data_IF_927202982960
#
_entry.id   IF_927202982960
#
_cell.length_a   1.000
_cell.length_b   1.000
_cell.length_c   1.000
_cell.angle_alpha   90.00
_cell.angle_beta   90.00
_cell.angle_gamma   90.00
#
_symmetry.space_group_name_H-M   'P 1'
#
loop_
_entity.id
_entity.type
_entity.pdbx_description
1 polymer ?
#
# COMPACT_ATOMS: atom_id res chain seq x y z
N UNK A 1 7.52 -2.88 -6.49
CA UNK A 1 7.31 -3.40 -5.63
C UNK A 1 6.96 -4.83 -4.90
N UNK A 2 7.63 -5.14 -4.26
CA UNK A 2 8.81 -6.40 -4.75
C UNK A 2 7.70 -7.42 -4.86
N UNK A 3 7.64 -8.30 -5.87
CA UNK A 3 7.08 -9.64 -6.44
C UNK A 3 7.71 -10.87 -5.83
N UNK A 4 7.31 -11.64 -5.36
CA UNK A 4 8.17 -12.48 -5.16
C UNK A 4 9.03 -13.37 -5.72
N UNK A 5 10.26 -12.19 -5.91
CA UNK A 5 11.62 -12.26 -6.43
C UNK A 5 12.53 -12.88 -5.62
N UNK A 6 13.33 -13.40 -5.92
CA UNK A 6 14.85 -13.86 -5.82
C UNK A 6 16.17 -13.05 -6.10
N UNK A 7 16.93 -13.31 -5.61
CA UNK A 7 18.23 -12.25 -5.96
C UNK A 7 19.03 -13.09 -4.92
N UNK A 8 20.49 -12.96 -5.97
CA UNK A 8 21.51 -13.45 -5.21
C UNK A 8 23.03 -12.24 -4.99
N UNK A 9 23.58 -12.35 -3.52
CA UNK A 9 23.99 -11.40 -3.33
C UNK A 9 25.16 -11.76 -2.05
N UNK A 10 26.44 -11.58 -3.18
CA UNK A 10 27.57 -12.37 -2.17
C UNK A 10 27.63 -14.11 -1.87
N UNK A 11 26.52 -14.33 -3.18
CA UNK A 11 26.71 -16.12 -2.78
C UNK A 11 24.96 -16.49 -1.81
N UNK A 12 24.88 -15.83 -1.16
CA UNK A 12 23.98 -15.72 -0.50
C UNK A 12 22.46 -15.36 -1.42
N UNK A 13 20.80 -16.38 -1.23
CA UNK A 13 20.26 -16.31 -2.11
C UNK A 13 18.85 -15.67 -1.22
N UNK A 14 18.39 -14.44 -1.32
CA UNK A 14 17.55 -13.57 -0.94
C UNK A 14 16.23 -13.75 -1.52
N UNK A 15 15.19 -13.62 -0.92
CA UNK A 15 13.72 -13.63 -1.06
C UNK A 15 12.91 -12.53 -0.98
N UNK A 16 12.42 -11.79 -1.64
CA UNK A 16 11.95 -10.71 -0.86
C UNK A 16 10.48 -11.17 -1.33
N UNK A 17 8.94 -11.02 -0.25
CA UNK A 17 7.85 -11.47 0.08
C UNK A 17 7.17 -10.14 0.37
N UNK A 18 6.12 -9.55 -0.51
CA UNK A 18 5.42 -8.45 0.03
C UNK A 18 4.63 -8.78 1.42
N UNK A 19 4.76 -7.93 2.30
CA UNK A 19 4.71 -7.53 4.05
C UNK A 19 3.77 -6.62 4.38
N UNK A 20 2.89 -6.74 3.70
CA UNK A 20 1.89 -5.32 4.45
C UNK A 20 1.67 -5.23 5.73
N UNK A 21 1.00 -3.86 6.19
CA UNK A 21 0.91 -3.86 7.71
C UNK A 21 1.27 -2.54 8.16
N UNK A 22 2.64 -2.29 8.89
CA UNK A 22 3.05 -1.11 9.08
C UNK A 22 3.38 -0.05 7.69
N UNK A 23 3.02 -0.55 6.42
CA UNK A 23 3.11 0.31 5.23
C UNK A 23 2.41 -0.89 3.87
N UNK A 24 1.74 -0.60 3.06
CA UNK A 24 1.08 -1.18 2.26
C UNK A 24 2.35 -1.86 1.65
N UNK A 25 3.92 -1.17 1.36
CA UNK A 25 4.52 -1.73 0.80
C UNK A 25 6.01 -2.22 1.35
N UNK A 26 6.00 -2.47 2.77
CA UNK A 26 6.65 -3.13 3.62
C UNK A 26 6.92 -4.65 2.74
N UNK A 27 8.25 -4.66 2.99
CA UNK A 27 8.77 -6.16 2.33
C UNK A 27 9.42 -7.24 3.32
N UNK A 28 8.92 -8.13 3.78
CA UNK A 28 9.92 -9.28 4.45
C UNK A 28 11.42 -10.02 3.38
N UNK A 29 12.21 -10.02 4.32
CA UNK A 29 12.82 -10.24 3.49
C UNK A 29 13.60 -11.77 4.26
N UNK A 30 13.78 -13.23 3.41
CA UNK A 30 14.20 -14.17 3.86
C UNK A 30 15.18 -15.24 3.33
N UNK A 31 16.48 -15.25 3.68
CA UNK A 31 17.37 -15.69 3.75
C UNK A 31 18.35 -17.29 3.89
N UNK A 32 19.20 -17.97 3.36
CA UNK A 32 19.90 -18.98 4.41
C UNK A 32 21.24 -18.76 4.61
N UNK A 33 22.09 -18.92 5.88
CA UNK A 33 23.34 -18.14 5.70
C UNK A 33 23.57 -19.26 6.82
N UNK A 34 24.75 -19.93 6.56
CA UNK A 34 25.54 -21.10 7.48
C UNK A 34 24.37 -22.35 7.88
N UNK A 35 23.36 -22.54 7.29
CA UNK A 35 22.74 -23.22 7.01
C UNK A 35 21.47 -23.26 8.31
N UNK A 36 20.85 -21.67 8.67
CA UNK A 36 19.94 -21.01 9.46
C UNK A 36 19.34 -20.14 8.22
N UNK A 37 18.35 -20.36 8.80
CA UNK A 37 16.65 -19.61 7.72
C UNK A 37 16.70 -18.17 8.77
N UNK A 38 16.63 -17.28 8.29
CA UNK A 38 16.56 -15.79 8.70
C UNK A 38 15.84 -15.14 7.79
N UNK A 39 14.67 -14.63 8.79
CA UNK A 39 14.00 -13.73 8.20
C UNK A 39 14.33 -12.21 8.48
N UNK A 40 13.96 -10.65 8.08
CA UNK A 40 14.29 -9.87 8.17
C UNK A 40 12.18 -9.04 8.64
N UNK A 41 11.90 -8.49 9.44
CA UNK A 41 10.76 -8.27 9.28
C UNK A 41 10.34 -7.03 9.67
N UNK A 42 11.47 -5.94 9.44
CA UNK A 42 11.74 -4.54 9.92
C UNK A 42 10.87 -3.95 10.72
N UNK A 43 9.91 -3.14 10.91
CA UNK A 43 8.79 -2.54 11.46
C UNK A 43 7.45 -3.30 11.76
N UNK A 44 7.25 -4.85 11.34
CA UNK A 44 6.13 -5.33 10.90
C UNK A 44 5.81 -5.94 12.52
N UNK A 45 6.38 -6.21 13.04
CA UNK A 45 6.01 -6.88 14.38
C UNK A 45 6.65 -5.90 15.72
N UNK A 46 6.20 -5.89 16.65
CA UNK A 46 6.58 -5.06 17.88
C UNK A 46 5.60 -5.28 19.04
N UNK A 47 6.24 -5.50 19.92
CA UNK A 47 6.04 -6.27 21.34
C UNK A 47 5.78 -4.93 22.53
N UNK A 48 5.06 -5.06 23.53
CA UNK A 48 4.88 -3.75 24.72
C UNK A 48 5.98 -3.99 25.60
N UNK A 49 6.55 -5.17 25.44
CA UNK A 49 7.95 -5.07 26.33
C UNK A 49 9.44 -4.77 25.37
N UNK A 50 8.86 -4.18 24.78
CA UNK A 50 10.54 -3.28 23.70
C UNK A 50 11.04 -4.02 22.85
N UNK A 51 11.00 -5.97 23.05
CA UNK A 51 11.33 -7.11 22.64
C UNK A 51 10.67 -8.63 22.77
N UNK A 52 11.05 -9.42 21.39
CA UNK A 52 10.39 -10.63 22.15
C UNK A 52 11.39 -11.53 23.30
N UNK A 53 9.91 -11.63 24.08
CA UNK A 53 10.37 -12.66 25.14
C UNK A 53 9.01 -13.30 25.97
N UNK A 54 9.39 -14.63 26.31
CA UNK A 54 7.81 -15.42 26.81
C UNK A 54 7.22 -14.44 28.08
N UNK A 55 5.59 -14.19 27.00
CA UNK A 55 4.94 -13.86 27.91
C UNK A 55 4.87 -11.79 27.79
N UNK A 56 5.82 -11.58 26.40
CA UNK A 56 5.41 -10.61 25.75
C UNK A 56 4.35 -10.47 24.54
N UNK A 57 3.73 -9.53 24.77
CA UNK A 57 2.44 -9.74 23.81
C UNK A 57 2.98 -8.60 22.58
N UNK A 58 2.68 -9.03 21.33
CA UNK A 58 2.42 -8.43 20.06
C UNK A 58 1.64 -7.01 20.18
N UNK A 59 2.55 -5.95 19.76
CA UNK A 59 1.40 -4.32 19.34
C UNK A 59 1.81 -4.60 17.54
N UNK A 60 0.49 -3.93 17.25
CA UNK A 60 0.78 -3.04 15.63
C UNK A 60 0.99 -1.89 15.72
N UNK A 61 2.34 -1.56 14.75
CA UNK A 61 2.19 0.19 14.59
C UNK A 61 1.90 0.60 13.54
N UNK A 62 0.88 -0.04 12.84
CA UNK A 62 0.30 0.21 11.55
C UNK A 62 -0.08 1.72 11.41
N UNK A 63 0.42 2.92 10.16
CA UNK A 63 -0.23 4.21 9.91
C UNK A 63 -1.52 3.85 9.11
N UNK A 64 -2.86 4.42 9.49
CA UNK A 64 -3.65 3.94 8.33
C UNK A 64 -3.52 4.45 6.72
N UNK A 65 -2.73 5.85 6.97
CA UNK A 65 -2.59 6.75 5.46
C UNK A 65 -1.15 6.18 5.24
N UNK A 66 -0.43 4.95 5.78
CA UNK A 66 0.84 3.91 5.02
C UNK A 66 0.00 2.64 3.91
N UNK A 67 -1.33 2.93 3.67
CA UNK A 67 -2.12 1.48 2.96
C UNK A 67 -2.31 0.72 4.19
N UNK A 68 -3.25 0.89 5.39
CA UNK A 68 -3.79 -0.29 6.27
C UNK A 68 -4.51 -1.19 4.99
N UNK A 69 -4.25 -2.75 5.63
CA UNK A 69 -5.52 -3.34 4.62
C UNK A 69 -5.58 -4.41 5.44
N UNK A 70 -6.81 -5.18 5.37
CA UNK A 70 -7.24 -5.72 6.61
C UNK A 70 -7.09 -7.34 6.20
N UNK A 71 -6.58 -8.24 7.23
CA UNK A 71 -5.73 -9.37 7.11
C UNK A 71 -4.35 -9.51 6.25
N UNK A 72 -3.65 -8.26 6.66
CA UNK A 72 -2.57 -8.23 6.39
C UNK A 72 -1.43 -8.74 7.40
N UNK A 73 -1.70 -8.70 8.71
CA UNK A 73 -1.30 -9.42 9.63
C UNK A 73 -0.98 -10.95 9.51
N UNK A 74 -2.30 -11.63 9.17
CA UNK A 74 -2.19 -12.94 8.96
C UNK A 74 -1.67 -13.23 7.89
N UNK A 75 -1.48 -12.55 6.48
CA UNK A 75 -0.52 -13.05 5.75
C UNK A 75 0.59 -13.69 5.84
N UNK A 76 1.17 -12.25 6.78
CA UNK A 76 2.86 -12.46 7.21
C UNK A 76 2.92 -13.62 8.17
N UNK A 77 1.95 -13.37 9.15
CA UNK A 77 2.58 -14.91 10.34
C UNK A 77 2.07 -16.20 9.19
N UNK A 78 1.63 -16.46 8.20
CA UNK A 78 1.38 -17.39 7.28
C UNK A 78 2.70 -17.52 6.76
N UNK A 79 3.04 -16.43 6.32
CA UNK A 79 4.52 -16.61 5.54
C UNK A 79 5.85 -16.96 6.53
N UNK A 80 5.68 -16.51 7.99
CA UNK A 80 6.69 -16.86 8.72
C UNK A 80 6.14 -18.35 9.29
N UNK A 81 5.02 -19.02 9.37
CA UNK A 81 4.86 -20.31 9.69
C UNK A 81 5.11 -21.17 8.91
N UNK A 82 5.59 -20.66 7.39
CA UNK A 82 5.79 -21.44 6.04
C UNK A 82 7.28 -21.63 5.97
N UNK A 83 7.93 -20.78 6.46
CA UNK A 83 9.45 -20.27 6.20
C UNK A 83 9.47 -21.13 8.05
N UNK A 84 9.36 -20.98 8.91
CA UNK A 84 9.62 -21.37 9.95
C UNK A 84 11.28 -20.90 10.35
N UNK A 85 11.29 -19.61 10.70
CA UNK A 85 12.97 -19.07 10.62
C UNK A 85 13.64 -19.72 11.59
N UNK A 86 15.16 -19.71 12.01
CA UNK A 86 15.49 -19.70 12.97
C UNK A 86 15.91 -18.57 13.67
N UNK A 87 16.17 -17.53 12.99
CA UNK A 87 16.27 -15.88 13.70
C UNK A 87 15.29 -15.26 12.94
N UNK A 88 14.66 -14.09 13.52
CA UNK A 88 14.59 -13.10 13.12
C UNK A 88 14.82 -11.57 13.43
N UNK A 89 15.48 -11.09 12.79
CA UNK A 89 15.78 -9.80 12.77
C UNK A 89 14.48 -9.04 12.48
N UNK A 90 14.95 -7.79 13.28
CA UNK A 90 13.82 -6.13 12.88
C UNK A 90 14.22 -4.94 13.01
N UNK A 91 13.47 -4.14 12.62
CA UNK A 91 13.65 -3.09 12.55
C UNK A 91 14.12 -2.12 13.84
N UNK A 92 13.82 -2.63 14.92
CA UNK A 92 14.07 -1.38 16.19
C UNK A 92 14.05 -2.56 17.21
N UNK A 93 14.17 -3.69 17.63
CA UNK A 93 14.80 -4.68 18.54
C UNK A 93 15.43 -5.78 17.99
N UNK A 94 16.96 -6.01 19.37
CA UNK A 94 17.53 -7.12 19.33
C UNK A 94 16.93 -8.39 18.69
N UNK A 95 17.71 -8.92 17.57
CA UNK A 95 17.53 -10.21 16.67
C UNK A 95 17.36 -11.68 17.81
N UNK A 96 16.29 -12.32 17.41
CA UNK A 96 15.93 -13.11 18.50
C UNK A 96 15.58 -14.70 17.62
N UNK A 97 15.92 -15.33 18.38
CA UNK A 97 15.11 -16.88 17.96
C UNK A 97 13.80 -17.41 18.39
N UNK A 98 12.76 -17.27 17.63
CA UNK A 98 11.66 -17.57 17.71
C UNK A 98 11.29 -19.60 18.41
N UNK A 99 10.33 -19.27 19.69
CA UNK A 99 9.84 -20.05 20.34
C UNK A 99 8.21 -20.71 19.54
N UNK A 100 7.70 -21.73 19.94
CA UNK A 100 6.33 -22.10 19.78
C UNK A 100 5.52 -21.00 19.84
N UNK A 101 5.85 -20.57 21.36
CA UNK A 101 4.76 -19.99 22.00
C UNK A 101 4.51 -18.19 20.91
N UNK A 102 6.07 -18.08 20.27
CA UNK A 102 5.75 -16.82 19.45
C UNK A 102 4.95 -16.71 18.20
N UNK A 103 4.92 -17.81 17.80
CA UNK A 103 3.72 -17.60 16.71
C UNK A 103 2.31 -17.94 17.16
N UNK A 104 2.23 -18.60 18.30
CA UNK A 104 1.07 -18.58 18.91
C UNK A 104 0.78 -16.61 18.69
N UNK A 105 1.71 -15.94 19.71
CA UNK A 105 1.26 -15.06 20.05
C UNK A 105 1.19 -13.60 18.88
N UNK A 106 2.02 -13.75 17.67
CA UNK A 106 1.90 -12.80 16.28
C UNK A 106 0.41 -13.81 16.03
N UNK A 107 0.11 -14.67 15.99
CA UNK A 107 -1.45 -14.94 15.32
C UNK A 107 -2.15 -14.61 16.53
N UNK A 108 -2.29 -14.53 17.74
CA UNK A 108 -3.09 -13.61 18.14
C UNK A 108 -3.32 -12.60 18.09
N UNK A 109 -2.51 -11.50 18.31
CA UNK A 109 -2.41 -10.00 17.58
C UNK A 109 -2.77 -9.76 15.94
N UNK A 110 -2.35 -10.86 15.02
CA UNK A 110 -3.46 -10.42 14.01
C UNK A 110 -4.58 -10.81 13.98
N UNK A 111 -5.38 -11.55 14.66
CA UNK A 111 -6.55 -12.03 14.75
C UNK A 111 -7.18 -10.54 15.91
N UNK A 112 -6.36 -10.17 16.41
CA UNK A 112 -6.75 -8.85 17.46
C UNK A 112 -6.89 -7.61 17.02
N UNK A 113 -5.77 -7.68 15.92
CA UNK A 113 -5.86 -6.24 14.91
C UNK A 113 -6.92 -6.33 14.20
N UNK A 114 -7.12 -7.32 13.70
CA UNK A 114 -8.51 -7.87 12.39
C UNK A 114 -9.88 -7.38 13.24
N UNK A 115 -9.99 -8.06 14.23
CA UNK A 115 -11.02 -8.03 14.95
C UNK A 115 -11.46 -6.67 15.67
N UNK A 116 -10.34 -5.67 15.75
CA UNK A 116 -10.22 -4.27 16.75
C UNK A 116 -11.08 -3.24 15.46
N UNK A 117 -10.21 -3.67 14.20
CA UNK A 117 -10.36 -2.56 13.07
C UNK A 117 -11.50 -3.21 12.45
N UNK A 118 -12.10 -4.23 12.34
CA UNK A 118 -13.60 -4.00 11.94
C UNK A 118 -14.50 -3.89 13.10
N UNK A 119 -14.36 -3.83 14.40
CA UNK A 119 -15.08 -3.22 15.42
C UNK A 119 -14.97 -1.13 15.43
N UNK A 120 -14.02 -1.06 14.94
CA UNK A 120 -13.91 0.73 15.23
C UNK A 120 -14.88 0.60 13.57
N UNK A 121 -15.08 0.35 12.29
CA UNK A 121 -15.32 0.41 11.33
C UNK A 121 -17.29 0.74 11.55
N UNK A 122 -17.70 1.92 11.60
CA UNK A 122 -18.55 2.72 11.60
C UNK A 122 -20.03 1.51 10.46
N UNK A 123 -19.16 1.50 9.47
CA UNK A 123 -19.99 0.94 8.17
C UNK A 123 -19.49 -0.30 7.81
N UNK A 124 -20.63 -1.08 8.24
CA UNK A 124 -20.58 -2.77 7.78
C UNK A 124 -20.62 -2.95 6.14
N UNK A 125 -20.25 -4.01 6.01
CA UNK A 125 -19.53 -4.87 5.12
C UNK A 125 -20.58 -4.69 3.64
N UNK A 126 -22.11 -3.85 4.01
CA UNK A 126 -23.09 -3.55 2.71
C UNK A 126 -23.12 -2.32 2.39
N UNK A 127 -22.37 -2.06 3.14
CA UNK A 127 -22.82 -0.03 3.05
C UNK A 127 -21.50 0.19 1.84
N UNK A 128 -21.57 1.53 1.92
CA UNK A 128 -20.61 2.26 0.89
C UNK A 128 -19.50 2.63 1.80
N UNK A 129 -18.17 2.44 1.43
CA UNK A 129 -16.44 2.47 2.15
C UNK A 129 -15.60 2.40 1.17
N UNK A 130 -14.71 2.93 1.59
CA UNK A 130 -13.28 2.82 0.76
C UNK A 130 -12.33 1.67 1.55
N UNK A 131 -13.11 1.08 2.90
CA UNK A 131 -12.43 0.38 3.51
C UNK A 131 -11.33 0.75 4.95
N UNK A 132 -10.61 0.11 5.56
CA UNK A 132 -9.91 0.53 7.12
C UNK A 132 -9.16 1.93 6.21
N UNK A 133 -8.11 1.92 5.03
CA UNK A 133 -7.43 2.54 4.55
C UNK A 133 -8.35 4.30 4.44
N UNK A 134 -9.58 4.31 4.29
CA UNK A 134 -10.45 4.80 3.30
C UNK A 134 -10.00 5.67 1.88
N UNK A 135 -9.84 5.57 1.67
CA UNK A 135 -8.92 5.44 0.12
C UNK A 135 -9.42 4.97 -1.03
N UNK A 136 -9.69 6.30 -1.77
CA UNK A 136 -10.20 5.73 -2.88
C UNK A 136 -10.19 5.68 -4.26
N UNK A 137 -8.52 5.79 -4.09
CA UNK A 137 -7.46 5.77 -5.42
C UNK A 137 -6.60 6.63 -4.73
N UNK A 138 -5.25 5.37 -5.57
CA UNK A 138 -4.12 6.63 -6.01
C UNK A 138 -3.47 7.02 -7.11
N UNK A 139 -2.46 8.24 -7.02
CA UNK A 139 -2.01 8.77 -8.71
C UNK A 139 -0.39 8.62 -8.45
N UNK A 140 0.18 8.21 -9.18
CA UNK A 140 1.80 8.02 -9.29
C UNK A 140 2.14 8.70 -10.83
N UNK A 141 2.97 9.24 -11.04
CA UNK A 141 4.02 9.72 -9.77
C UNK A 141 3.76 11.11 -9.30
N UNK A 142 3.83 10.89 -7.64
CA UNK A 142 2.97 12.38 -6.95
C UNK A 142 3.74 13.74 -7.54
N UNK A 143 4.94 13.98 -7.83
CA UNK A 143 5.33 14.92 -8.57
C UNK A 143 5.55 14.40 -10.20
N UNK A 144 5.25 14.90 -11.00
CA UNK A 144 5.57 15.10 -12.35
C UNK A 144 5.92 16.49 -12.65
N UNK A 145 7.29 16.10 -13.71
CA UNK A 145 8.29 17.43 -13.89
C UNK A 145 8.22 17.47 -15.67
N UNK A 146 7.90 17.61 -16.46
CA UNK A 146 7.76 18.10 -17.56
C UNK A 146 8.73 19.71 -18.00
N UNK A 147 9.81 19.07 -19.10
CA UNK A 147 10.76 20.23 -19.49
C UNK A 147 9.92 20.66 -20.79
N UNK A 148 8.66 20.93 -21.18
CA UNK A 148 8.10 21.97 -21.66
C UNK A 148 6.68 21.56 -21.92
N UNK A 149 6.03 22.61 -21.88
CA UNK A 149 3.96 22.81 -21.91
C UNK A 149 3.51 21.69 -23.21
N UNK A 150 2.66 20.77 -23.51
CA UNK A 150 1.69 19.83 -24.49
C UNK A 150 2.73 18.55 -25.02
N UNK A 151 3.68 18.36 -23.94
CA UNK A 151 3.87 16.80 -23.70
C UNK A 151 2.89 16.28 -22.77
N UNK A 152 2.91 15.14 -23.65
CA UNK A 152 2.03 14.01 -23.12
C UNK A 152 2.49 13.36 -21.74
N UNK A 153 2.35 13.17 -21.02
CA UNK A 153 2.56 12.17 -19.70
C UNK A 153 1.59 11.65 -19.15
N UNK A 154 2.04 10.35 -19.02
CA UNK A 154 1.55 9.09 -18.18
C UNK A 154 1.48 9.25 -17.08
N UNK A 155 -0.24 9.35 -16.26
CA UNK A 155 -0.49 9.12 -14.80
C UNK A 155 -0.76 8.07 -14.68
N UNK A 156 -0.67 6.96 -13.47
CA UNK A 156 -0.74 5.70 -13.25
C UNK A 156 -1.05 5.89 -11.78
N UNK A 157 -2.19 5.00 -11.48
CA UNK A 157 -2.37 4.67 -10.11
C UNK A 157 -3.75 3.34 -9.95
N UNK A 158 -4.36 3.71 -9.09
CA UNK A 158 -5.76 2.52 -8.54
C UNK A 158 -6.48 3.38 -8.23
N UNK A 159 -7.90 2.91 -8.76
CA UNK A 159 -9.04 2.98 -8.07
C UNK A 159 -10.11 1.93 -7.27
N UNK A 160 -10.80 2.54 -6.00
CA UNK A 160 -11.58 1.22 -5.39
C UNK A 160 -12.66 1.21 -5.82
N UNK A 161 -13.37 0.11 -5.88
CA UNK A 161 -14.99 0.15 -5.63
C UNK A 161 -15.37 0.56 -4.40
N UNK A 162 -15.85 1.29 -4.07
CA UNK A 162 -16.73 1.31 -2.42
C UNK A 162 -17.98 0.84 -2.47
N UNK A 163 -18.86 0.21 -3.42
CA UNK A 163 -19.85 -0.83 -3.36
C UNK A 163 -19.59 -2.49 -3.45
N UNK A 164 -20.58 -3.09 -2.46
CA UNK A 164 -20.10 -4.31 -2.11
C UNK A 164 -20.74 -5.26 -3.04
N UNK A 165 -20.90 -4.71 -4.93
CA UNK A 165 -21.59 -5.55 -5.85
C UNK A 165 -20.73 -4.59 -6.88
N UNK A 166 -20.67 -5.29 -8.30
CA UNK A 166 -20.12 -4.74 -9.49
C UNK A 166 -20.90 -3.62 -9.80
N UNK A 167 -19.79 -2.88 -10.20
CA UNK A 167 -20.54 -1.35 -10.86
C UNK A 167 -19.11 -1.04 -11.78
N UNK A 168 -19.65 0.16 -12.45
CA UNK A 168 -19.07 0.97 -13.08
C UNK A 168 -18.39 2.27 -12.32
N UNK A 169 -17.14 1.84 -12.60
CA UNK A 169 -16.07 3.39 -11.80
C UNK A 169 -15.85 3.84 -12.91
N UNK A 170 -16.06 5.83 -13.09
CA UNK A 170 -15.26 6.08 -13.95
C UNK A 170 -14.15 7.51 -12.94
N UNK A 171 -12.80 7.34 -13.43
CA UNK A 171 -11.95 7.97 -13.28
C UNK A 171 -11.32 9.34 -14.08
N UNK A 172 -11.06 10.46 -13.58
CA UNK A 172 -11.14 11.88 -14.34
C UNK A 172 -10.13 12.65 -14.09
N UNK A 173 -8.78 12.74 -14.07
CA UNK A 173 -8.38 13.96 -14.01
C UNK A 173 -8.77 15.02 -13.59
N UNK A 174 -8.63 15.83 -12.91
CA UNK A 174 -9.62 17.42 -12.43
C UNK A 174 -8.13 18.46 -12.81
N UNK A 175 -8.07 18.92 -13.89
CA UNK A 175 -6.76 19.71 -14.29
C UNK A 175 -7.15 21.15 -14.44
N UNK A 176 -6.14 21.89 -14.52
CA UNK A 176 -6.83 23.46 -14.80
C UNK A 176 -6.93 23.84 -16.02
N UNK A 177 -7.76 24.85 -16.10
CA UNK A 177 -8.34 25.51 -17.37
C UNK A 177 -7.19 25.81 -18.92
N UNK A 178 -7.81 24.52 -19.64
CA UNK A 178 -7.11 24.55 -21.00
C UNK A 178 -6.12 22.96 -21.36
N UNK A 179 -5.72 22.36 -20.22
CA UNK A 179 -5.17 21.67 -20.05
C UNK A 179 -6.39 20.83 -20.62
N UNK A 180 -5.72 19.30 -20.98
CA UNK A 180 -6.35 18.14 -21.01
C UNK A 180 -5.62 16.58 -20.49
N UNK A 181 -6.79 16.00 -20.12
CA UNK A 181 -6.99 14.90 -19.61
C UNK A 181 -7.80 13.77 -19.83
N UNK A 182 -7.41 12.15 -20.22
CA UNK A 182 -8.20 11.49 -20.42
C UNK A 182 -9.05 10.97 -19.03
N UNK A 183 -10.30 10.14 -19.79
CA UNK A 183 -11.47 9.95 -18.64
C UNK A 183 -11.31 8.28 -18.87
N UNK A 184 -11.71 7.54 -17.45
CA UNK A 184 -11.12 5.75 -18.07
C UNK A 184 -12.31 5.54 -17.37
N UNK A 185 -13.15 4.65 -17.82
CA UNK A 185 -14.56 4.21 -17.23
C UNK A 185 -14.33 2.47 -17.46
N UNK A 186 -14.50 1.79 -16.07
CA UNK A 186 -13.56 0.38 -15.51
C UNK A 186 -14.96 -0.25 -14.90
N UNK A 187 -15.15 -1.52 -15.33
CA UNK A 187 -15.95 -2.54 -14.25
C UNK A 187 -15.12 -2.48 -13.41
N UNK A 188 -15.73 -2.86 -11.60
CA UNK A 188 -14.81 -2.88 -11.20
C UNK A 188 -16.07 -3.93 -10.28
N UNK A 189 -15.68 -5.33 -9.77
CA UNK A 189 -16.53 -5.98 -8.70
C UNK A 189 -16.27 -5.69 -7.33
N UNK A 190 -16.87 -6.60 -6.69
CA UNK A 190 -17.52 -5.96 -5.27
C UNK A 190 -15.88 -5.40 -4.56
N UNK A 191 -16.04 -4.65 -3.87
CA UNK A 191 -14.42 -3.81 -3.35
C UNK A 191 -13.41 -4.11 -4.07
N UNK A 192 -13.68 -4.31 -5.18
CA UNK A 192 -12.24 -4.79 -5.78
C UNK A 192 -11.76 -3.62 -6.41
N UNK A 193 -10.43 -3.38 -6.41
CA UNK A 193 -9.46 -2.18 -6.40
C UNK A 193 -8.57 -2.78 -7.58
N UNK A 194 -8.52 -1.80 -9.20
CA UNK A 194 -7.74 -1.85 -10.12
C UNK A 194 -6.98 -0.95 -10.21
N UNK A 195 -5.77 -1.01 -11.08
CA UNK A 195 -4.35 -0.16 -11.05
C UNK A 195 -5.54 0.17 -12.96
N UNK A 196 -4.74 1.96 -13.13
CA UNK A 196 -5.74 2.51 -13.95
C UNK A 196 -4.26 3.36 -14.93
N UNK A 197 -4.51 3.97 -15.83
CA UNK A 197 -3.52 4.85 -16.17
C UNK A 197 -4.13 5.68 -17.32
N UNK A 198 -3.57 7.09 -16.96
CA UNK A 198 -4.77 8.53 -17.85
C UNK A 198 -3.50 8.86 -18.61
N UNK A 199 -3.92 9.46 -19.15
CA UNK A 199 -3.46 10.72 -20.10
C UNK A 199 -3.17 12.38 -19.27
N UNK A 200 -2.39 13.05 -19.45
CA UNK A 200 -2.45 14.41 -19.03
C UNK A 200 -1.27 15.19 -20.01
N UNK A 201 -2.17 16.64 -20.52
CA UNK A 201 -1.49 16.75 -21.30
C UNK A 201 -2.03 18.54 -21.14
N UNK A 202 -0.73 18.91 -20.16
CA UNK A 202 -0.76 20.46 -19.95
C UNK A 202 -0.64 21.61 -20.98
N UNK A 203 -1.63 22.82 -21.31
CA UNK A 203 -1.69 23.98 -22.07
C UNK A 203 -0.55 24.27 -22.40
N UNK A 204 -0.44 24.01 -24.58
CA UNK A 204 0.97 25.01 -24.75
C UNK A 204 1.18 26.05 -24.22
N UNK A 205 2.45 26.39 -23.91
CA UNK A 205 2.92 27.48 -23.43
C UNK A 205 3.02 27.72 -22.30
N UNK A 206 2.32 27.09 -21.34
CA UNK A 206 2.21 26.82 -19.85
C UNK A 206 3.56 26.57 -19.24
N UNK A 207 3.66 27.18 -17.95
CA UNK A 207 4.83 26.96 -17.54
C UNK A 207 4.54 27.43 -16.03
N UNK A 208 4.67 26.27 -15.22
CA UNK A 208 4.28 26.22 -13.75
C UNK A 208 4.87 25.48 -12.73
N UNK A 209 4.75 25.66 -11.70
CA UNK A 209 5.51 24.94 -10.51
C UNK A 209 4.50 24.73 -9.73
N UNK A 210 4.66 22.89 -9.09
CA UNK A 210 3.66 22.41 -8.01
C UNK A 210 2.49 22.52 -8.57
N UNK A 211 1.76 22.36 -9.72
CA UNK A 211 0.25 23.03 -10.34
C UNK A 211 -0.48 21.79 -9.20
N UNK A 212 -1.11 21.55 -8.64
CA UNK A 212 -1.98 20.59 -8.14
C UNK A 212 -2.92 20.19 -9.27
N UNK A 213 -3.15 18.91 -9.46
CA UNK A 213 -3.95 17.96 -10.14
C UNK A 213 -4.84 16.85 -9.33
N UNK A 214 -5.77 16.87 -9.62
CA UNK A 214 -6.69 15.72 -9.07
C UNK A 214 -7.06 14.22 -9.59
N UNK A 215 -7.24 13.24 -9.15
CA UNK A 215 -8.19 12.17 -9.32
C UNK A 215 -9.42 12.15 -8.72
N UNK A 216 -10.67 12.84 -9.40
CA UNK A 216 -12.07 12.13 -9.48
C UNK A 216 -12.40 11.06 -9.64
N UNK A 217 -12.59 10.60 -8.63
CA UNK A 217 -13.89 9.48 -8.80
C UNK A 217 -15.37 9.24 -8.87
N UNK A 218 -16.05 8.72 -9.62
CA UNK A 218 -17.38 8.43 -9.55
C UNK A 218 -18.18 6.76 -9.70
N UNK A 219 -18.60 6.36 -9.00
CA UNK A 219 -19.40 4.96 -9.64
C UNK A 219 -20.48 4.74 -9.56
N UNK A 220 -20.76 4.24 -10.23
CA UNK A 220 -22.43 4.63 -11.35
C UNK A 220 -22.67 6.26 -11.23
N UNK A 221 -23.70 6.31 -10.38
CA UNK A 221 -23.90 7.54 -10.49
C UNK A 221 -24.10 8.63 -9.03
N UNK A 222 -22.97 8.03 -8.24
CA UNK A 222 -22.41 8.39 -7.20
C UNK A 222 -21.10 9.08 -7.13
N UNK A 223 -21.09 10.47 -6.54
CA UNK A 223 -19.73 10.85 -6.83
C UNK A 223 -19.05 10.87 -5.44
N UNK A 224 -17.42 10.69 -5.40
CA UNK A 224 -17.13 10.22 -4.53
C UNK A 224 -15.94 11.47 -4.46
N UNK A 225 -15.85 12.46 -5.17
CA UNK A 225 -15.00 13.79 -5.26
C UNK A 225 -13.49 13.56 -5.50
N UNK A 226 -12.58 13.94 -5.18
CA UNK A 226 -11.08 14.02 -5.05
C UNK A 226 -10.66 13.34 -4.57
N UNK A 227 -10.22 12.01 -4.71
CA UNK A 227 -9.99 10.82 -3.65
C UNK A 227 -8.19 10.46 -3.81
N UNK A 228 -7.30 11.51 -5.00
CA UNK A 228 -5.96 11.41 -4.78
C UNK A 228 -6.24 12.97 -5.56
N UNK A 229 -4.09 12.98 -5.48
CA UNK A 229 -3.92 14.29 -6.22
C UNK A 229 -2.58 14.14 -6.49
N UNK A 230 -2.09 14.96 -7.48
CA UNK A 230 -0.47 14.89 -7.94
C UNK A 230 0.22 16.25 -8.03
N UNK A 231 0.98 17.28 -8.48
CA UNK A 231 1.47 17.75 -8.17
C UNK A 231 2.42 18.22 -9.99
N UNK A 232 1.98 19.09 -10.88
CA UNK A 232 2.96 18.99 -12.34
C UNK A 232 3.64 20.62 -11.96
N UNK A 233 4.55 20.38 -12.71
CA UNK A 233 5.79 21.31 -12.61
C UNK A 233 6.41 21.19 -14.02
N UNK A 234 5.61 21.89 -14.96
CA UNK A 234 6.18 22.33 -15.97
C UNK A 234 7.14 23.58 -16.29
N UNK A 235 8.32 23.20 -17.14
CA UNK A 235 9.46 24.54 -17.47
C UNK A 235 9.90 25.14 -16.41
N UNK A 236 10.39 24.62 -14.84
CA UNK A 236 11.12 24.51 -14.21
C UNK A 236 11.98 23.08 -13.90
N UNK A 237 13.17 23.61 -13.75
CA UNK A 237 14.11 22.36 -12.77
C UNK A 237 13.80 21.49 -11.61
N UNK A 238 14.42 20.41 -11.64
CA UNK A 238 13.62 19.62 -10.91
C UNK A 238 14.44 19.91 -9.44
N UNK A 239 15.15 21.59 -9.34
CA UNK A 239 15.57 21.39 -7.59
C UNK A 239 15.52 23.18 -7.67
#
# INVERSE_FOLDING_TARGET
>A
MPTHETFDWEGIEFRLTPMSGHTRFATLISFEIDGQRVVHTGDQIFYDTGAWRPGAHMTTNHVYKNGLDMGCYHAVVDELEAIQPQWVLTGHTPPFQPAPEWYSEIRRGAEAFDDLHRKLMIVGDQDVHFGAESQGGKLKPYRVHLAVAGEQTLMRGWILNPLPRTAMATARLVVPDGWSAEVVTVELGPRQQQDITLTLTPALGTTCRRQPIALELTVEDQPFGQVAEALVTVGHDRF
#
